data_IF_083714918972
#
_entry.id   IF_083714918972
#
_cell.length_a   1.000
_cell.length_b   1.000
_cell.length_c   1.000
_cell.angle_alpha   90.00
_cell.angle_beta   90.00
_cell.angle_gamma   90.00
#
_symmetry.space_group_name_H-M   'P 1'
#
loop_
_entity.id
_entity.type
_entity.pdbx_description
1 polymer ?
2 polymer ?
3 polymer ?
#
loop_
_entity_poly.entity_id
_entity_poly.type
_entity_poly.pdbx_seq_one_letter_code
_entity_poly.pdbx_strand_id
2 'polydeoxyribonucleotide' '(DA)(DT)(DG)(DT)(DG)(DG)(DT)(DC)(DC)(DC)(DC)(DA)(DG)(DT)' ?
3 'polydeoxyribonucleotide' '(DT)(DA)(DC)(DT)(DG)(DG)(DG)(DG)(DA)(DC)(DC)(DA)(DC)(DA)' ?
#
# COMPACT_ATOMS: atom_id res chain seq x y z
N UNK A 41 -21.45 -1.50 -0.42
CA UNK A 41 -21.30 -0.20 -1.04
C UNK A 41 -22.46 0.23 -1.93
N UNK A 42 -22.88 1.49 -1.81
CA UNK A 42 -24.06 1.93 -2.56
C UNK A 42 -23.85 3.23 -3.34
N UNK A 43 -24.95 3.73 -3.91
CA UNK A 43 -25.00 4.95 -4.70
C UNK A 43 -26.36 5.61 -4.44
N UNK A 44 -26.40 6.92 -4.60
CA UNK A 44 -27.62 7.71 -4.47
C UNK A 44 -27.81 8.50 -5.76
N UNK A 45 -28.90 8.29 -6.43
CA UNK A 45 -29.11 8.94 -7.70
C UNK A 45 -29.55 10.36 -7.53
N UNK A 46 -28.97 11.25 -8.30
CA UNK A 46 -29.26 12.67 -8.16
C UNK A 46 -30.74 12.99 -8.21
N UNK A 47 -31.14 14.02 -7.47
CA UNK A 47 -32.53 14.45 -7.46
C UNK A 47 -32.71 15.60 -8.42
N UNK A 48 -31.79 16.55 -8.42
CA UNK A 48 -31.90 17.71 -9.25
C UNK A 48 -31.70 17.49 -10.72
N UNK A 49 -31.99 18.51 -11.52
CA UNK A 49 -31.81 18.44 -12.96
C UNK A 49 -30.65 19.31 -13.29
N UNK A 50 -30.01 19.86 -12.27
CA UNK A 50 -28.90 20.74 -12.46
C UNK A 50 -27.63 19.94 -12.46
N UNK A 51 -27.43 19.11 -11.45
CA UNK A 51 -26.28 18.25 -11.44
C UNK A 51 -26.78 16.87 -11.36
N UNK A 52 -26.27 16.04 -12.23
CA UNK A 52 -26.67 14.65 -12.24
C UNK A 52 -25.57 13.72 -11.73
N UNK A 53 -24.60 14.25 -11.01
CA UNK A 53 -23.56 13.37 -10.50
C UNK A 53 -24.07 12.52 -9.34
N UNK A 54 -23.68 11.25 -9.34
CA UNK A 54 -24.06 10.39 -8.24
C UNK A 54 -23.24 10.71 -7.00
N UNK A 55 -23.86 10.52 -5.84
CA UNK A 55 -23.19 10.50 -4.54
C UNK A 55 -23.02 9.05 -4.09
N UNK A 56 -22.10 8.83 -3.16
CA UNK A 56 -21.90 7.49 -2.63
C UNK A 56 -22.38 7.44 -1.19
N UNK A 57 -22.60 6.21 -0.72
CA UNK A 57 -23.17 5.96 0.59
C UNK A 57 -22.06 5.48 1.49
N UNK A 58 -21.75 6.27 2.53
CA UNK A 58 -20.74 5.95 3.53
C UNK A 58 -21.35 5.92 4.94
N UNK A 59 -20.50 5.50 5.88
CA UNK A 59 -20.76 5.47 7.33
C UNK A 59 -21.48 6.72 7.78
N UNK A 60 -21.15 7.87 7.21
CA UNK A 60 -21.76 9.13 7.61
C UNK A 60 -22.83 9.59 6.63
N UNK A 61 -23.22 8.71 5.70
CA UNK A 61 -24.36 9.00 4.85
C UNK A 61 -23.91 9.38 3.47
N UNK A 62 -24.83 9.91 2.67
CA UNK A 62 -24.48 10.33 1.31
C UNK A 62 -23.32 11.31 1.33
N UNK A 63 -22.28 11.03 0.53
CA UNK A 63 -21.14 11.92 0.36
C UNK A 63 -20.95 12.27 -1.13
N UNK A 64 -20.52 13.50 -1.36
CA UNK A 64 -20.17 13.95 -2.70
C UNK A 64 -18.81 13.37 -3.03
N UNK A 65 -18.63 12.97 -4.28
CA UNK A 65 -17.48 12.21 -4.71
C UNK A 65 -16.24 13.06 -5.01
N UNK A 66 -16.15 14.31 -4.59
CA UNK A 66 -14.96 15.10 -4.86
C UNK A 66 -14.16 15.26 -3.57
N UNK A 67 -12.86 15.22 -3.69
CA UNK A 67 -12.01 15.56 -2.55
C UNK A 67 -11.08 16.70 -2.92
N UNK A 68 -10.73 17.49 -1.91
CA UNK A 68 -9.72 18.52 -2.02
C UNK A 68 -8.48 18.03 -1.32
N UNK A 69 -7.37 18.12 -2.01
CA UNK A 69 -6.06 17.80 -1.48
C UNK A 69 -5.40 19.09 -1.03
N UNK A 70 -4.64 19.00 0.06
CA UNK A 70 -3.79 20.12 0.45
C UNK A 70 -2.55 20.18 -0.45
N UNK A 71 -1.94 21.38 -0.51
CA UNK A 71 -0.87 21.66 -1.47
C UNK A 71 0.27 20.67 -1.39
N UNK A 72 0.72 20.30 -0.18
CA UNK A 72 1.77 19.29 -0.11
C UNK A 72 1.25 17.92 -0.55
N UNK A 73 0.04 17.55 -0.13
CA UNK A 73 -0.56 16.28 -0.54
C UNK A 73 -0.84 16.24 -2.04
N UNK A 74 -1.25 17.36 -2.61
CA UNK A 74 -1.50 17.38 -4.05
C UNK A 74 -0.23 17.02 -4.80
N UNK A 75 0.89 17.64 -4.43
CA UNK A 75 2.14 17.48 -5.15
C UNK A 75 2.64 16.05 -5.02
N UNK A 76 2.58 15.49 -3.82
CA UNK A 76 2.94 14.10 -3.66
C UNK A 76 1.99 13.19 -4.39
N UNK A 77 0.68 13.44 -4.27
CA UNK A 77 -0.30 12.60 -4.95
C UNK A 77 -0.03 12.61 -6.46
N UNK A 78 0.09 13.81 -7.03
CA UNK A 78 0.30 13.95 -8.46
C UNK A 78 1.68 13.44 -8.90
N UNK A 79 2.68 13.49 -8.02
CA UNK A 79 3.89 12.70 -8.23
C UNK A 79 3.51 11.27 -8.59
N UNK A 80 2.89 10.53 -7.66
CA UNK A 80 2.46 9.16 -7.95
C UNK A 80 1.67 9.09 -9.26
N UNK A 81 0.65 9.95 -9.41
CA UNK A 81 -0.24 9.80 -10.56
C UNK A 81 0.51 9.90 -11.89
N UNK A 82 1.49 10.80 -11.96
CA UNK A 82 2.28 10.93 -13.18
C UNK A 82 3.31 9.80 -13.33
N UNK A 83 3.79 9.24 -12.22
CA UNK A 83 4.72 8.12 -12.30
C UNK A 83 4.04 6.90 -12.92
N UNK A 84 2.95 6.43 -12.31
CA UNK A 84 2.16 5.37 -12.92
C UNK A 84 1.68 5.72 -14.32
N UNK A 85 1.73 6.99 -14.71
CA UNK A 85 1.28 7.32 -16.02
C UNK A 85 -0.21 7.22 -16.22
N UNK A 86 -1.00 7.46 -15.16
CA UNK A 86 -2.45 7.39 -15.25
C UNK A 86 -3.04 8.76 -15.60
N UNK A 87 -4.08 8.73 -16.44
CA UNK A 87 -4.71 9.94 -16.95
C UNK A 87 -5.59 10.61 -15.91
N UNK A 88 -6.40 9.83 -15.19
CA UNK A 88 -7.40 10.31 -14.24
C UNK A 88 -6.92 10.06 -12.82
N UNK A 89 -6.93 11.09 -11.96
CA UNK A 89 -6.43 10.89 -10.57
C UNK A 89 -7.09 9.73 -9.86
N UNK A 90 -8.33 9.38 -10.22
CA UNK A 90 -9.03 8.37 -9.46
C UNK A 90 -8.37 7.01 -9.61
N UNK A 91 -7.82 6.72 -10.80
CA UNK A 91 -7.10 5.46 -10.95
C UNK A 91 -5.86 5.40 -10.07
N UNK A 92 -5.30 6.56 -9.69
CA UNK A 92 -4.12 6.59 -8.83
C UNK A 92 -4.47 6.22 -7.40
N UNK A 93 -5.63 6.67 -6.91
CA UNK A 93 -6.09 6.29 -5.57
C UNK A 93 -6.68 4.89 -5.51
N UNK A 94 -7.15 4.33 -6.63
CA UNK A 94 -7.35 2.89 -6.70
C UNK A 94 -6.03 2.14 -6.50
N UNK A 95 -4.96 2.60 -7.15
CA UNK A 95 -3.65 2.00 -6.91
C UNK A 95 -3.20 2.20 -5.49
N UNK A 96 -3.41 3.35 -4.92
CA UNK A 96 -2.87 3.58 -3.61
C UNK A 96 -3.65 2.86 -2.57
N UNK A 97 -4.72 2.22 -2.96
CA UNK A 97 -5.57 1.58 -1.98
C UNK A 97 -5.39 0.11 -2.12
N UNK A 98 -5.03 -0.35 -3.30
CA UNK A 98 -4.73 -1.73 -3.46
C UNK A 98 -3.62 -1.90 -2.54
N UNK A 99 -2.51 -1.32 -2.87
CA UNK A 99 -1.44 -1.33 -1.94
C UNK A 99 -2.05 -0.75 -0.74
N UNK A 100 -1.51 -1.01 0.42
CA UNK A 100 -2.10 -0.54 1.66
C UNK A 100 -3.27 -1.40 2.02
N UNK A 101 -3.54 -2.42 1.24
CA UNK A 101 -4.59 -3.35 1.61
C UNK A 101 -4.31 -3.79 3.02
N UNK A 102 -3.08 -3.62 3.48
CA UNK A 102 -2.75 -3.91 4.87
C UNK A 102 -3.08 -2.67 5.68
N UNK A 103 -4.30 -2.21 5.53
CA UNK A 103 -4.75 -1.07 6.27
C UNK A 103 -5.43 -1.72 7.39
N UNK A 104 -5.94 -2.91 7.13
CA UNK A 104 -6.61 -3.66 8.16
C UNK A 104 -5.60 -4.07 9.22
N UNK B 34 0.91 33.72 -10.51
CA UNK B 34 2.22 33.90 -9.87
C UNK B 34 2.75 32.58 -9.29
N UNK B 35 4.06 32.37 -9.40
CA UNK B 35 4.73 31.14 -8.97
C UNK B 35 5.48 31.39 -7.66
N UNK B 36 5.42 30.40 -6.74
CA UNK B 36 6.25 30.39 -5.54
C UNK B 36 6.98 29.05 -5.45
N UNK B 37 8.25 29.10 -5.06
CA UNK B 37 9.06 27.91 -4.85
C UNK B 37 9.06 27.61 -3.36
N UNK B 38 8.47 26.47 -2.99
CA UNK B 38 8.42 26.06 -1.60
C UNK B 38 8.41 24.54 -1.50
N UNK B 40 9.09 21.17 -0.67
CA UNK B 40 7.94 20.74 -1.44
C UNK B 40 8.16 20.81 -2.94
N UNK B 41 7.54 21.80 -3.58
CA UNK B 41 7.70 21.99 -5.00
C UNK B 41 7.38 23.40 -5.46
N UNK B 42 6.58 23.50 -6.51
CA UNK B 42 6.10 24.77 -7.04
C UNK B 42 4.59 24.85 -6.84
N UNK B 43 4.10 25.91 -6.22
CA UNK B 43 2.68 26.01 -5.88
C UNK B 43 2.10 27.28 -6.41
N UNK B 44 1.26 27.22 -7.41
CA UNK B 44 0.78 28.44 -8.04
C UNK B 44 -0.30 29.21 -7.33
N UNK B 45 -0.08 30.50 -7.11
CA UNK B 45 -1.05 31.33 -6.46
C UNK B 45 -1.86 31.99 -7.50
N UNK B 46 -3.14 31.75 -7.48
CA UNK B 46 -4.01 32.30 -8.50
C UNK B 46 -4.13 33.77 -8.24
N UNK B 47 -3.86 34.55 -9.27
CA UNK B 47 -3.98 35.99 -9.14
C UNK B 47 -5.31 36.36 -9.74
N UNK B 48 -6.26 35.43 -9.72
CA UNK B 48 -7.61 35.74 -10.15
C UNK B 48 -8.27 36.45 -9.00
N UNK B 49 -9.59 36.54 -8.99
CA UNK B 49 -10.24 37.32 -7.94
C UNK B 49 -11.52 36.70 -7.42
N UNK B 50 -11.99 35.66 -8.09
CA UNK B 50 -13.18 34.94 -7.61
C UNK B 50 -12.74 33.75 -6.82
N UNK B 51 -11.45 33.55 -6.72
CA UNK B 51 -10.93 32.45 -5.96
C UNK B 51 -9.47 32.67 -5.77
N UNK B 52 -9.06 32.72 -4.53
CA UNK B 52 -7.66 32.84 -4.27
C UNK B 52 -7.15 31.46 -4.01
N UNK B 53 -7.91 30.48 -4.45
CA UNK B 53 -7.47 29.11 -4.34
C UNK B 53 -6.27 28.98 -5.22
N UNK B 54 -5.30 28.21 -4.77
CA UNK B 54 -4.05 28.07 -5.50
C UNK B 54 -3.97 26.67 -6.09
N UNK B 55 -3.36 26.57 -7.27
CA UNK B 55 -3.13 25.28 -7.92
C UNK B 55 -1.70 24.81 -7.64
N UNK B 56 -1.36 23.62 -8.10
CA UNK B 56 0.01 23.12 -7.98
C UNK B 56 0.59 22.83 -9.36
N UNK B 57 1.90 23.11 -9.48
CA UNK B 57 2.65 22.81 -10.69
C UNK B 57 3.18 21.38 -10.61
N UNK B 58 2.77 20.55 -11.57
CA UNK B 58 3.11 19.15 -11.69
C UNK B 58 3.97 18.94 -12.93
N UNK B 59 4.50 17.73 -13.10
CA UNK B 59 5.31 17.44 -14.29
C UNK B 59 4.54 17.60 -15.59
N UNK B 60 3.21 17.74 -15.53
CA UNK B 60 2.39 17.96 -16.71
C UNK B 60 1.64 19.29 -16.65
N UNK B 61 2.11 20.24 -15.84
CA UNK B 61 1.56 21.57 -15.84
C UNK B 61 0.73 21.92 -14.62
N UNK B 62 0.04 23.05 -14.67
CA UNK B 62 -0.83 23.46 -13.55
C UNK B 62 -2.02 22.52 -13.44
N UNK B 63 -2.17 21.93 -12.25
CA UNK B 63 -3.25 21.01 -11.92
C UNK B 63 -4.09 21.57 -10.78
N UNK B 64 -5.35 21.21 -10.78
CA UNK B 64 -6.21 21.66 -9.69
C UNK B 64 -6.06 20.70 -8.50
N UNK B 65 -6.10 21.28 -7.30
CA UNK B 65 -5.99 20.54 -6.06
C UNK B 65 -7.28 19.82 -5.67
N UNK B 66 -8.31 19.88 -6.52
CA UNK B 66 -9.57 19.18 -6.31
C UNK B 66 -9.76 18.14 -7.40
N UNK B 67 -10.12 16.90 -7.00
CA UNK B 67 -10.32 15.80 -7.94
C UNK B 67 -11.65 15.12 -7.65
N UNK B 68 -12.21 14.47 -8.67
CA UNK B 68 -13.50 13.78 -8.59
C UNK B 68 -13.28 12.29 -8.63
N UNK B 69 -13.36 11.63 -7.46
CA UNK B 69 -13.29 10.19 -7.39
C UNK B 69 -14.52 9.53 -8.01
N UNK B 70 -14.27 8.44 -8.74
CA UNK B 70 -15.35 7.61 -9.26
C UNK B 70 -16.12 6.93 -8.14
N UNK B 71 -17.43 6.74 -8.37
CA UNK B 71 -18.27 6.03 -7.43
C UNK B 71 -17.55 4.81 -6.89
N UNK B 72 -16.93 4.04 -7.77
CA UNK B 72 -16.21 2.86 -7.35
C UNK B 72 -15.10 3.21 -6.37
N UNK B 73 -14.32 4.26 -6.68
CA UNK B 73 -13.18 4.59 -5.82
C UNK B 73 -13.62 5.23 -4.52
N UNK B 74 -14.54 6.19 -4.63
CA UNK B 74 -15.00 6.96 -3.48
C UNK B 74 -15.47 6.04 -2.36
N UNK B 75 -16.23 5.00 -2.71
CA UNK B 75 -16.77 4.08 -1.72
C UNK B 75 -15.65 3.49 -0.88
N UNK B 76 -14.59 2.99 -1.55
CA UNK B 76 -13.47 2.41 -0.83
C UNK B 76 -12.61 3.48 -0.19
N UNK B 77 -12.49 4.65 -0.85
CA UNK B 77 -11.64 5.69 -0.28
C UNK B 77 -12.26 6.26 0.99
N UNK B 78 -13.57 6.54 0.96
CA UNK B 78 -14.20 7.10 2.16
C UNK B 78 -14.21 6.10 3.29
N UNK B 79 -14.34 4.81 2.97
CA UNK B 79 -14.28 3.78 4.00
C UNK B 79 -12.99 3.93 4.82
N UNK B 80 -11.85 4.10 4.16
CA UNK B 80 -10.61 4.15 4.91
C UNK B 80 -10.46 5.51 5.57
N UNK B 81 -11.11 6.55 5.03
CA UNK B 81 -11.14 7.82 5.74
C UNK B 81 -11.93 7.69 7.03
N UNK B 82 -13.13 7.12 6.95
CA UNK B 82 -13.93 6.89 8.14
C UNK B 82 -13.15 6.04 9.15
N UNK B 83 -12.59 4.93 8.68
CA UNK B 83 -11.89 4.02 9.57
C UNK B 83 -10.64 4.63 10.20
N UNK B 84 -10.01 5.62 9.56
CA UNK B 84 -8.96 6.37 10.23
C UNK B 84 -9.53 7.52 11.08
N UNK B 85 -10.83 7.81 10.96
CA UNK B 85 -11.44 8.91 11.67
C UNK B 85 -10.96 10.29 11.29
N UNK B 86 -10.28 10.45 10.16
CA UNK B 86 -9.77 11.77 9.77
C UNK B 86 -10.91 12.73 9.40
N UNK B 87 -10.82 13.95 9.93
CA UNK B 87 -11.85 14.95 9.63
C UNK B 87 -11.87 15.30 8.16
N UNK B 88 -10.71 15.68 7.59
CA UNK B 88 -10.62 16.14 6.20
C UNK B 88 -9.98 15.07 5.32
N UNK B 89 -10.50 14.84 4.10
CA UNK B 89 -10.06 13.68 3.31
C UNK B 89 -8.69 13.83 2.70
N UNK B 90 -8.11 15.03 2.72
CA UNK B 90 -6.73 15.15 2.24
C UNK B 90 -5.79 14.37 3.15
N UNK B 91 -6.07 14.33 4.45
CA UNK B 91 -5.25 13.56 5.38
C UNK B 91 -5.22 12.09 5.00
N UNK B 92 -6.34 11.57 4.51
CA UNK B 92 -6.39 10.16 4.15
C UNK B 92 -5.43 9.85 3.00
N UNK B 93 -5.38 10.75 2.02
CA UNK B 93 -4.44 10.56 0.92
C UNK B 93 -3.01 10.67 1.43
N UNK B 94 -2.76 11.60 2.35
CA UNK B 94 -1.47 11.66 3.02
C UNK B 94 -1.13 10.31 3.66
N UNK B 95 -2.12 9.69 4.30
CA UNK B 95 -1.89 8.40 4.98
C UNK B 95 -1.67 7.29 3.99
N UNK B 96 -2.44 7.27 2.91
CA UNK B 96 -2.23 6.25 1.89
C UNK B 96 -0.80 6.30 1.39
N UNK B 97 -0.32 7.51 1.08
CA UNK B 97 1.01 7.63 0.52
C UNK B 97 2.06 7.28 1.56
N UNK B 98 1.85 7.73 2.80
CA UNK B 98 2.68 7.30 3.93
C UNK B 98 2.79 5.78 3.95
N UNK B 99 1.65 5.08 3.95
CA UNK B 99 1.58 3.63 4.10
C UNK B 99 1.68 2.89 2.77
N UNK B 100 2.36 3.47 1.76
CA UNK B 100 2.55 2.76 0.49
C UNK B 100 3.80 3.20 -0.24
N UNK B 101 4.79 3.75 0.46
CA UNK B 101 6.07 4.09 -0.16
C UNK B 101 6.85 2.84 -0.52
N UNK B 102 6.56 1.70 0.14
CA UNK B 102 7.14 0.41 -0.20
C UNK B 102 6.85 0.00 -1.64
N UNK B 103 5.84 0.61 -2.25
CA UNK B 103 5.57 0.45 -3.67
C UNK B 103 5.97 1.66 -4.49
N UNK B 104 5.88 2.86 -3.89
CA UNK B 104 5.95 4.09 -4.65
C UNK B 104 7.35 4.29 -5.21
N UNK B 105 8.37 3.89 -4.45
CA UNK B 105 9.74 4.17 -4.86
C UNK B 105 10.14 3.37 -6.10
N UNK B 106 9.67 2.12 -6.19
CA UNK B 106 9.99 1.27 -7.35
C UNK B 106 9.08 1.56 -8.54
N UNK B 107 8.91 2.83 -8.91
CA UNK B 107 7.99 3.19 -10.00
C UNK B 107 8.70 3.72 -11.25
N UNK E 50 17.94 -5.70 4.28
CA UNK E 50 17.02 -4.67 4.73
C UNK E 50 15.96 -5.29 5.61
N UNK E 51 15.85 -4.81 6.85
CA UNK E 51 14.78 -5.26 7.72
C UNK E 51 13.45 -4.70 7.21
N UNK E 52 12.36 -5.44 7.46
CA UNK E 52 11.04 -5.08 6.95
C UNK E 52 10.02 -4.84 8.05
N UNK E 53 10.43 -4.27 9.18
CA UNK E 53 9.52 -4.13 10.30
C UNK E 53 8.75 -2.82 10.20
N UNK E 54 7.56 -2.79 10.81
CA UNK E 54 6.76 -1.58 10.86
C UNK E 54 7.37 -0.57 11.83
N UNK E 55 7.15 0.72 11.53
CA UNK E 55 7.31 1.79 12.50
C UNK E 55 5.94 2.40 12.83
N UNK E 56 5.78 2.95 14.04
CA UNK E 56 4.55 3.65 14.41
C UNK E 56 4.78 5.15 14.33
N UNK E 57 3.80 5.85 13.75
CA UNK E 57 3.79 7.31 13.70
C UNK E 57 3.15 7.83 14.98
N UNK E 58 3.86 8.72 15.68
CA UNK E 58 3.41 9.25 16.95
C UNK E 58 3.62 10.75 17.00
N UNK E 59 3.37 11.31 18.18
CA UNK E 59 3.57 12.73 18.45
C UNK E 59 4.93 13.19 17.96
N UNK E 60 5.99 12.61 18.50
CA UNK E 60 7.32 12.94 18.04
C UNK E 60 7.67 12.21 16.75
N UNK E 61 6.69 11.59 16.10
CA UNK E 61 6.88 11.04 14.79
C UNK E 61 7.07 9.53 14.76
N UNK E 62 7.93 9.07 13.86
CA UNK E 62 8.04 7.64 13.62
C UNK E 62 9.07 7.00 14.52
N UNK E 63 8.70 5.92 15.20
CA UNK E 63 9.59 5.27 16.15
C UNK E 63 9.59 3.77 15.90
N UNK E 64 10.69 3.12 16.24
CA UNK E 64 10.75 1.69 16.10
C UNK E 64 9.94 1.16 17.23
N UNK E 65 9.31 0.05 17.02
CA UNK E 65 8.41 -0.46 18.01
C UNK E 65 9.04 -1.30 19.07
N UNK E 66 10.33 -1.14 19.30
CA UNK E 66 10.92 -1.89 20.38
C UNK E 66 11.41 -0.99 21.46
N UNK E 67 11.36 -1.47 22.69
CA UNK E 67 11.65 -0.66 23.88
C UNK E 67 12.59 -1.43 24.81
N UNK E 68 13.54 -0.73 25.41
CA UNK E 68 14.43 -1.35 26.39
C UNK E 68 14.02 -0.98 27.81
N UNK E 69 14.10 -1.95 28.69
CA UNK E 69 13.68 -1.83 30.06
C UNK E 69 14.92 -1.87 30.93
N UNK E 70 15.00 -0.96 31.89
CA UNK E 70 16.03 -1.03 32.92
C UNK E 70 15.90 -2.34 33.68
N UNK E 71 17.00 -2.74 34.33
CA UNK E 71 17.03 -3.99 35.06
C UNK E 71 15.84 -4.09 36.01
N UNK E 72 15.74 -3.14 36.94
CA UNK E 72 14.65 -3.21 37.92
C UNK E 72 13.28 -3.16 37.25
N UNK E 73 13.10 -2.29 36.25
CA UNK E 73 11.85 -2.22 35.50
C UNK E 73 11.51 -3.56 34.87
N UNK E 74 12.52 -4.29 34.40
CA UNK E 74 12.24 -5.56 33.73
C UNK E 74 11.74 -6.61 34.73
N UNK E 75 12.33 -6.65 35.93
CA UNK E 75 11.85 -7.59 36.95
C UNK E 75 10.37 -7.38 37.19
N UNK E 76 10.00 -6.17 37.60
CA UNK E 76 8.59 -5.87 37.86
C UNK E 76 7.72 -6.18 36.64
N UNK E 77 8.16 -5.76 35.45
CA UNK E 77 7.31 -5.95 34.28
C UNK E 77 7.15 -7.42 33.97
N UNK E 78 8.26 -8.16 33.87
CA UNK E 78 8.15 -9.59 33.61
C UNK E 78 7.38 -10.31 34.71
N UNK E 79 7.46 -9.82 35.95
CA UNK E 79 6.70 -10.42 37.05
C UNK E 79 5.20 -10.35 36.81
N UNK E 80 4.71 -9.24 36.24
CA UNK E 80 3.28 -9.19 35.92
C UNK E 80 2.96 -10.08 34.73
N UNK E 81 3.80 -10.07 33.70
CA UNK E 81 3.54 -10.89 32.54
C UNK E 81 3.41 -12.34 32.95
N UNK E 82 4.24 -12.77 33.90
CA UNK E 82 4.20 -14.15 34.34
C UNK E 82 2.97 -14.39 35.21
N UNK E 83 2.59 -13.41 36.02
CA UNK E 83 1.32 -13.49 36.76
C UNK E 83 0.13 -13.51 35.80
N UNK E 84 0.14 -12.65 34.78
CA UNK E 84 -0.95 -12.62 33.82
C UNK E 84 -1.04 -13.91 33.02
N UNK E 85 0.05 -14.68 32.94
CA UNK E 85 0.12 -15.83 32.08
C UNK E 85 0.19 -15.54 30.59
N UNK E 86 0.50 -14.30 30.21
CA UNK E 86 0.56 -13.93 28.79
C UNK E 86 1.89 -14.37 28.19
N UNK E 87 1.81 -15.06 27.06
CA UNK E 87 3.01 -15.54 26.37
C UNK E 87 3.89 -14.38 25.90
N UNK E 88 3.33 -13.49 25.11
CA UNK E 88 4.05 -12.37 24.54
C UNK E 88 4.13 -11.23 25.56
N UNK E 89 5.25 -10.48 25.58
CA UNK E 89 5.32 -9.34 26.52
C UNK E 89 4.36 -8.24 26.18
N UNK E 90 4.00 -8.08 24.89
CA UNK E 90 3.12 -7.00 24.47
C UNK E 90 1.79 -7.05 25.21
N UNK E 91 1.12 -8.20 25.18
CA UNK E 91 -0.15 -8.38 25.89
C UNK E 91 -0.11 -7.83 27.31
N UNK E 92 1.04 -7.89 27.97
CA UNK E 92 1.17 -7.31 29.30
C UNK E 92 1.15 -5.79 29.24
N UNK E 93 1.65 -5.20 28.17
CA UNK E 93 1.71 -3.76 28.16
C UNK E 93 0.34 -3.23 27.92
N UNK E 94 -0.40 -3.92 27.10
CA UNK E 94 -1.74 -3.53 26.88
C UNK E 94 -2.39 -3.51 28.21
N UNK E 95 -2.52 -4.67 28.81
CA UNK E 95 -3.15 -4.78 30.11
C UNK E 95 -2.81 -3.66 31.00
N UNK E 96 -1.56 -3.32 31.04
CA UNK E 96 -1.16 -2.32 31.97
C UNK E 96 -1.70 -1.01 31.56
N UNK E 97 -1.91 -0.84 30.27
CA UNK E 97 -2.38 0.43 29.78
C UNK E 97 -3.82 0.51 30.09
N UNK E 98 -4.50 -0.59 29.89
CA UNK E 98 -5.90 -0.63 30.18
C UNK E 98 -6.07 -0.13 31.56
N UNK E 99 -5.30 -0.68 32.47
CA UNK E 99 -5.49 -0.32 33.85
C UNK E 99 -4.87 1.01 34.20
N UNK E 100 -5.21 2.05 33.47
CA UNK E 100 -4.73 3.37 33.86
C UNK E 100 -5.60 4.53 33.44
N UNK E 101 -5.60 5.57 34.28
CA UNK E 101 -6.38 6.74 34.02
C UNK E 101 -5.31 7.77 33.84
N UNK E 102 -5.05 8.14 32.59
CA UNK E 102 -3.97 9.05 32.31
C UNK E 102 -4.29 10.50 32.55
N UNK E 103 -5.50 10.96 32.20
CA UNK E 103 -5.87 12.33 32.50
C UNK E 103 -4.73 13.27 32.23
N UNK F 33 25.69 -16.93 32.27
CA UNK F 33 26.05 -15.64 32.85
C UNK F 33 26.18 -15.69 34.36
N UNK F 34 27.00 -14.81 34.93
CA UNK F 34 27.10 -14.73 36.36
C UNK F 34 25.79 -14.29 36.89
N UNK F 35 25.54 -14.53 38.17
CA UNK F 35 24.26 -14.22 38.71
C UNK F 35 24.45 -13.34 39.91
N UNK F 36 23.77 -12.20 39.93
CA UNK F 36 23.87 -11.28 41.05
C UNK F 36 22.52 -11.05 41.63
N UNK F 37 22.48 -10.80 42.93
CA UNK F 37 21.23 -10.50 43.56
C UNK F 37 21.02 -9.02 43.67
N UNK F 38 19.85 -8.57 43.28
CA UNK F 38 19.50 -7.16 43.41
C UNK F 38 18.15 -7.04 44.10
N UNK F 39 17.58 -5.84 44.05
CA UNK F 39 16.29 -5.59 44.69
C UNK F 39 15.19 -5.97 43.76
N UNK F 41 13.96 -9.62 42.97
CA UNK F 41 14.67 -10.66 42.25
C UNK F 41 16.14 -10.45 42.02
N UNK F 42 16.58 -10.65 40.78
CA UNK F 42 17.99 -10.61 40.52
C UNK F 42 18.40 -10.38 39.06
N UNK F 43 19.55 -9.77 38.83
CA UNK F 43 20.04 -9.48 37.49
C UNK F 43 21.03 -10.54 37.02
N UNK F 44 21.35 -10.56 35.73
CA UNK F 44 22.22 -11.63 35.24
C UNK F 44 23.33 -11.01 34.41
N UNK F 45 24.55 -11.27 34.83
CA UNK F 45 25.67 -10.71 34.15
C UNK F 45 25.75 -11.23 32.79
N UNK F 46 26.54 -10.56 31.99
CA UNK F 46 26.61 -10.93 30.60
C UNK F 46 27.70 -11.93 30.34
N UNK F 47 27.56 -12.67 29.25
CA UNK F 47 28.52 -13.72 28.97
C UNK F 47 29.54 -13.33 27.93
N UNK F 48 29.08 -12.95 26.75
CA UNK F 48 29.97 -12.60 25.68
C UNK F 48 30.80 -11.34 25.86
N UNK F 49 31.33 -10.82 24.77
CA UNK F 49 32.17 -9.64 24.83
C UNK F 49 31.61 -8.60 23.90
N UNK F 50 30.68 -9.02 23.05
CA UNK F 50 30.03 -8.08 22.18
C UNK F 50 29.05 -7.29 23.02
N UNK F 51 28.22 -7.99 23.78
CA UNK F 51 27.29 -7.29 24.65
C UNK F 51 27.51 -7.56 26.10
N UNK F 52 27.73 -6.51 26.86
CA UNK F 52 27.83 -6.67 28.28
C UNK F 52 26.48 -6.35 28.80
N UNK F 53 25.50 -6.35 27.92
CA UNK F 53 24.12 -6.13 28.34
C UNK F 53 23.66 -7.21 29.29
N UNK F 54 23.22 -6.80 30.48
CA UNK F 54 22.75 -7.80 31.41
C UNK F 54 21.37 -8.30 30.97
N UNK F 55 20.98 -9.42 31.55
CA UNK F 55 19.63 -9.93 31.46
C UNK F 55 18.99 -9.86 32.85
N UNK F 56 17.76 -10.34 32.99
CA UNK F 56 17.19 -10.49 34.33
C UNK F 56 16.66 -11.90 34.48
N UNK F 57 16.67 -12.38 35.74
CA UNK F 57 16.18 -13.71 36.09
C UNK F 57 14.74 -13.60 36.55
N UNK F 58 13.83 -14.20 35.79
CA UNK F 58 12.39 -14.16 35.97
C UNK F 58 11.87 -15.55 36.30
N UNK F 59 10.58 -15.64 36.60
CA UNK F 59 9.98 -16.91 37.00
C UNK F 59 9.89 -17.91 35.88
N UNK F 60 10.36 -17.58 34.68
CA UNK F 60 10.33 -18.50 33.55
C UNK F 60 11.72 -18.74 32.98
N UNK F 61 12.76 -18.27 33.67
CA UNK F 61 14.10 -18.36 33.20
C UNK F 61 14.68 -16.98 32.98
N UNK F 62 15.89 -16.92 32.45
CA UNK F 62 16.47 -15.61 32.09
C UNK F 62 15.69 -14.97 30.95
N UNK F 63 15.50 -13.66 31.06
CA UNK F 63 14.76 -12.91 30.06
C UNK F 63 15.59 -11.73 29.55
N UNK F 64 15.34 -11.34 28.31
CA UNK F 64 16.07 -10.24 27.70
C UNK F 64 15.44 -8.92 28.12
N UNK F 65 16.28 -7.96 28.45
CA UNK F 65 15.73 -6.68 28.87
C UNK F 65 15.19 -5.84 27.70
N UNK F 66 15.05 -6.39 26.48
CA UNK F 66 14.54 -5.65 25.33
C UNK F 66 13.36 -6.36 24.70
N UNK F 67 12.32 -5.59 24.38
CA UNK F 67 10.97 -6.08 24.11
C UNK F 67 10.42 -5.40 22.88
N UNK F 68 9.65 -6.14 22.06
CA UNK F 68 9.09 -5.60 20.81
C UNK F 68 7.59 -5.43 20.90
N UNK F 69 7.15 -4.17 21.01
CA UNK F 69 5.75 -3.85 21.20
C UNK F 69 4.96 -4.08 19.93
N UNK F 70 3.86 -4.83 20.05
CA UNK F 70 2.93 -4.98 18.94
C UNK F 70 2.49 -3.63 18.41
N UNK F 71 2.35 -3.54 17.09
CA UNK F 71 2.10 -2.26 16.41
C UNK F 71 0.97 -1.48 17.09
N UNK F 72 -0.19 -2.11 17.28
CA UNK F 72 -1.28 -1.40 17.94
C UNK F 72 -0.91 -1.03 19.37
N UNK F 73 -0.17 -1.92 20.06
CA UNK F 73 0.23 -1.66 21.44
C UNK F 73 1.27 -0.54 21.51
N UNK F 74 2.07 -0.38 20.46
CA UNK F 74 3.11 0.64 20.49
C UNK F 74 2.53 2.06 20.49
N UNK F 75 1.58 2.35 19.58
CA UNK F 75 1.09 3.73 19.47
C UNK F 75 0.56 4.20 20.81
N UNK F 76 -0.28 3.37 21.44
CA UNK F 76 -0.89 3.76 22.70
C UNK F 76 0.18 3.95 23.77
N UNK F 77 1.04 2.94 23.96
CA UNK F 77 2.13 3.04 24.93
C UNK F 77 2.99 4.26 24.68
N UNK F 78 3.49 4.39 23.44
CA UNK F 78 4.38 5.52 23.11
C UNK F 78 3.69 6.84 23.38
N UNK F 79 2.40 6.93 23.06
CA UNK F 79 1.60 8.10 23.43
C UNK F 79 1.76 8.39 24.92
N UNK F 80 1.50 7.38 25.77
CA UNK F 80 1.56 7.61 27.20
C UNK F 80 2.95 8.10 27.61
N UNK F 81 4.00 7.52 27.01
CA UNK F 81 5.34 8.05 27.25
C UNK F 81 5.45 9.52 26.81
N UNK F 82 4.83 9.86 25.67
CA UNK F 82 4.89 11.24 25.18
C UNK F 82 4.20 12.20 26.14
N UNK F 83 2.94 11.91 26.48
CA UNK F 83 2.20 12.75 27.43
C UNK F 83 2.92 12.84 28.78
N UNK F 84 3.51 11.72 29.24
CA UNK F 84 4.29 11.77 30.46
C UNK F 84 5.58 12.56 30.28
N UNK F 85 6.05 12.72 29.05
CA UNK F 85 7.21 13.52 28.74
C UNK F 85 8.54 12.99 29.24
N UNK F 86 8.61 11.73 29.64
CA UNK F 86 9.87 11.16 30.09
C UNK F 86 10.82 10.93 28.93
N UNK F 87 12.10 10.70 29.27
CA UNK F 87 13.14 10.58 28.24
C UNK F 87 13.14 9.19 27.61
N UNK F 88 13.25 8.14 28.44
CA UNK F 88 13.29 6.72 28.09
C UNK F 88 11.91 6.10 28.19
N UNK F 89 11.57 5.18 27.28
CA UNK F 89 10.31 4.45 27.42
C UNK F 89 10.29 3.50 28.60
N UNK F 90 11.45 3.18 29.15
CA UNK F 90 11.49 2.37 30.36
C UNK F 90 10.81 3.08 31.52
N UNK F 91 11.03 4.40 31.65
CA UNK F 91 10.36 5.14 32.72
C UNK F 91 8.86 5.20 32.51
N UNK F 92 8.42 5.22 31.25
CA UNK F 92 7.00 5.12 30.94
C UNK F 92 6.41 3.85 31.56
N UNK F 93 7.10 2.73 31.39
CA UNK F 93 6.64 1.47 31.95
C UNK F 93 6.64 1.52 33.46
N UNK F 94 7.70 2.10 34.06
CA UNK F 94 7.73 2.23 35.51
C UNK F 94 6.52 3.00 36.02
N UNK F 95 6.13 4.03 35.28
CA UNK F 95 4.89 4.73 35.59
C UNK F 95 3.69 3.79 35.44
N UNK F 96 3.58 3.11 34.28
CA UNK F 96 2.42 2.25 34.05
C UNK F 96 2.27 1.24 35.16
N UNK F 97 3.38 0.66 35.63
CA UNK F 97 3.31 -0.29 36.73
C UNK F 97 2.98 0.43 38.02
N UNK F 98 3.48 1.65 38.19
CA UNK F 98 3.18 2.40 39.39
C UNK F 98 1.68 2.65 39.49
N UNK F 99 1.04 2.98 38.36
CA UNK F 99 -0.38 3.30 38.31
C UNK F 99 -1.25 2.08 37.99
N UNK F 100 -0.75 0.87 38.21
CA UNK F 100 -1.62 -0.30 38.27
C UNK F 100 -1.33 -1.11 39.52
N UNK F 101 -0.85 -0.44 40.58
CA UNK F 101 -0.55 -1.11 41.84
C UNK F 101 -1.77 -1.90 42.32
N UNK F 102 -2.94 -1.29 42.24
CA UNK F 102 -4.16 -1.94 42.73
C UNK F 102 -4.46 -3.19 41.91
N UNK F 103 -4.52 -3.07 40.59
CA UNK F 103 -4.82 -4.22 39.75
C UNK F 103 -3.77 -5.30 39.91
N UNK F 104 -2.50 -4.91 39.89
CA UNK F 104 -1.41 -5.87 40.11
C UNK F 104 -1.67 -6.65 41.38
N UNK F 105 -1.91 -5.95 42.49
CA UNK F 105 -1.92 -6.62 43.79
C UNK F 105 -3.04 -7.65 43.91
N UNK F 106 -3.97 -7.67 42.96
CA UNK F 106 -4.98 -8.72 42.84
C UNK F 106 -4.51 -9.86 41.95
N UNK F 107 -3.20 -10.04 41.79
CA UNK F 107 -2.59 -10.99 40.88
C UNK F 107 -2.97 -10.69 39.40
N UNK I 37 1.22 -33.50 -31.21
CA UNK I 37 1.29 -33.43 -32.66
C UNK I 37 1.92 -32.13 -32.97
N UNK I 38 1.85 -31.70 -34.22
CA UNK I 38 2.53 -30.47 -34.60
C UNK I 38 1.91 -29.98 -35.87
N UNK I 39 1.68 -28.68 -36.00
CA UNK I 39 0.97 -28.22 -37.17
C UNK I 39 1.17 -26.78 -37.54
N UNK I 40 0.58 -26.38 -38.67
CA UNK I 40 0.67 -25.01 -39.12
C UNK I 40 2.05 -24.46 -39.04
N UNK I 41 2.18 -23.24 -38.52
CA UNK I 41 3.47 -22.61 -38.39
C UNK I 41 3.65 -21.88 -37.08
N UNK I 43 1.77 -23.82 -33.57
CA UNK I 43 0.51 -24.51 -33.33
C UNK I 43 0.66 -26.00 -33.04
N UNK I 44 0.02 -26.49 -31.98
CA UNK I 44 0.08 -27.91 -31.63
C UNK I 44 -1.30 -28.33 -31.16
N UNK I 45 -1.85 -29.38 -31.79
CA UNK I 45 -3.17 -29.87 -31.42
C UNK I 45 -3.10 -30.65 -30.10
N UNK I 46 -3.88 -30.19 -29.11
CA UNK I 46 -3.75 -30.64 -27.72
C UNK I 46 -3.92 -32.16 -27.60
N UNK I 47 -3.49 -32.70 -26.45
CA UNK I 47 -3.48 -34.16 -26.26
C UNK I 47 -4.59 -34.83 -25.42
N UNK I 48 -5.48 -34.04 -24.84
CA UNK I 48 -6.50 -34.62 -24.01
C UNK I 48 -7.82 -34.70 -24.70
N UNK I 49 -8.89 -34.78 -23.92
CA UNK I 49 -10.22 -34.84 -24.47
C UNK I 49 -11.03 -33.82 -23.72
N UNK I 50 -10.49 -33.37 -22.59
CA UNK I 50 -11.15 -32.36 -21.77
C UNK I 50 -10.79 -30.95 -22.21
N UNK I 51 -9.56 -30.73 -22.64
CA UNK I 51 -9.24 -29.43 -23.20
C UNK I 51 -8.88 -29.62 -24.63
N UNK I 52 -9.56 -28.90 -25.48
CA UNK I 52 -9.30 -28.97 -26.91
C UNK I 52 -8.53 -27.75 -27.41
N UNK I 53 -7.93 -26.98 -26.52
CA UNK I 53 -7.25 -25.77 -26.94
C UNK I 53 -5.85 -26.10 -27.43
N UNK I 54 -5.43 -25.43 -28.50
CA UNK I 54 -4.10 -25.69 -29.01
C UNK I 54 -3.07 -24.86 -28.25
N UNK I 55 -1.80 -25.25 -28.40
CA UNK I 55 -0.68 -24.47 -27.92
C UNK I 55 0.17 -24.05 -29.11
N UNK I 56 0.96 -23.00 -28.93
CA UNK I 56 1.77 -22.50 -30.02
C UNK I 56 3.22 -22.86 -29.79
N UNK I 57 3.93 -23.08 -30.90
CA UNK I 57 5.33 -23.45 -30.89
C UNK I 57 6.17 -22.18 -30.77
N UNK I 58 7.16 -22.18 -29.86
CA UNK I 58 7.94 -21.00 -29.52
C UNK I 58 9.41 -21.38 -29.35
N UNK I 59 10.25 -20.33 -29.29
CA UNK I 59 11.69 -20.48 -29.05
C UNK I 59 11.99 -21.27 -27.79
N UNK I 60 11.04 -21.37 -26.86
CA UNK I 60 11.24 -22.11 -25.62
C UNK I 60 10.36 -23.34 -25.57
N UNK I 61 9.69 -23.66 -26.67
CA UNK I 61 8.88 -24.84 -26.78
C UNK I 61 7.40 -24.55 -26.85
N UNK I 62 6.59 -25.58 -26.59
CA UNK I 62 5.14 -25.39 -26.60
C UNK I 62 4.72 -24.48 -25.46
N UNK I 63 3.88 -23.49 -25.78
CA UNK I 63 3.35 -22.57 -24.78
C UNK I 63 1.84 -22.51 -24.91
N UNK I 64 1.19 -22.50 -23.75
CA UNK I 64 -0.24 -22.26 -23.64
C UNK I 64 -0.54 -20.83 -24.09
N UNK I 65 -1.68 -20.66 -24.78
CA UNK I 65 -1.99 -19.39 -25.43
C UNK I 65 -2.52 -18.32 -24.47
N UNK I 66 -2.60 -18.61 -23.18
CA UNK I 66 -3.05 -17.64 -22.20
C UNK I 66 -1.86 -16.92 -21.57
N UNK I 67 -2.07 -15.66 -21.19
CA UNK I 67 -1.13 -14.90 -20.39
C UNK I 67 -1.89 -14.20 -19.27
N UNK I 68 -1.24 -14.09 -18.12
CA UNK I 68 -1.76 -13.28 -17.04
C UNK I 68 -0.92 -12.02 -16.96
N UNK I 69 -1.59 -10.90 -16.72
CA UNK I 69 -0.96 -9.60 -16.58
C UNK I 69 -0.98 -9.14 -15.13
N UNK I 70 0.04 -8.36 -14.74
CA UNK I 70 0.00 -7.70 -13.45
C UNK I 70 -1.16 -6.70 -13.39
N UNK I 71 -1.57 -6.37 -12.17
CA UNK I 71 -2.68 -5.43 -12.01
C UNK I 71 -2.36 -4.09 -12.67
N UNK I 72 -1.20 -3.52 -12.34
CA UNK I 72 -0.77 -2.28 -12.96
C UNK I 72 -0.73 -2.44 -14.49
N UNK I 73 -0.22 -3.58 -14.98
CA UNK I 73 -0.19 -3.83 -16.42
C UNK I 73 -1.59 -3.90 -17.02
N UNK I 74 -2.51 -4.54 -16.32
CA UNK I 74 -3.83 -4.73 -16.90
C UNK I 74 -4.55 -3.41 -17.08
N UNK I 75 -4.39 -2.49 -16.11
CA UNK I 75 -5.16 -1.25 -16.19
C UNK I 75 -4.70 -0.42 -17.36
N UNK I 76 -3.38 -0.29 -17.53
CA UNK I 76 -2.86 0.34 -18.74
C UNK I 76 -3.30 -0.40 -19.99
N UNK I 77 -3.15 -1.74 -20.00
CA UNK I 77 -3.47 -2.51 -21.20
C UNK I 77 -4.92 -2.33 -21.62
N UNK I 78 -5.84 -2.38 -20.65
CA UNK I 78 -7.26 -2.32 -20.97
C UNK I 78 -7.72 -0.90 -21.29
N UNK I 79 -6.98 0.11 -20.84
CA UNK I 79 -7.16 1.45 -21.40
C UNK I 79 -6.98 1.42 -22.91
N UNK I 80 -5.89 0.82 -23.39
CA UNK I 80 -5.65 0.74 -24.82
C UNK I 80 -6.77 -0.04 -25.51
N UNK I 81 -7.30 -1.05 -24.89
CA UNK I 81 -8.28 -1.86 -25.57
C UNK I 81 -9.62 -1.24 -25.53
N UNK I 82 -9.92 -0.50 -24.51
CA UNK I 82 -11.21 0.04 -24.50
C UNK I 82 -11.17 1.16 -25.51
N UNK I 83 -10.13 1.96 -25.46
CA UNK I 83 -10.06 3.11 -26.34
C UNK I 83 -9.70 2.79 -27.77
N UNK I 84 -9.69 1.53 -28.13
CA UNK I 84 -9.44 1.19 -29.50
C UNK I 84 -10.71 0.56 -29.92
N UNK I 85 -11.55 0.27 -28.95
CA UNK I 85 -12.84 -0.23 -29.28
C UNK I 85 -12.96 -1.66 -29.62
N UNK I 86 -11.94 -2.43 -29.34
CA UNK I 86 -11.96 -3.80 -29.75
C UNK I 86 -12.70 -4.64 -28.76
N UNK I 87 -13.35 -5.67 -29.25
CA UNK I 87 -14.10 -6.54 -28.40
C UNK I 87 -13.24 -7.54 -27.70
N UNK I 88 -12.31 -8.14 -28.43
CA UNK I 88 -11.48 -9.16 -27.85
C UNK I 88 -10.15 -8.59 -27.49
N UNK I 89 -9.59 -9.05 -26.39
CA UNK I 89 -8.36 -8.46 -25.90
C UNK I 89 -7.14 -8.73 -26.79
N UNK I 90 -7.22 -9.66 -27.72
CA UNK I 90 -6.04 -10.00 -28.50
C UNK I 90 -5.81 -9.02 -29.59
N UNK I 91 -6.87 -8.55 -30.19
CA UNK I 91 -6.75 -7.63 -31.28
C UNK I 91 -6.05 -6.43 -30.79
N UNK I 92 -6.11 -6.22 -29.50
CA UNK I 92 -5.32 -5.13 -28.94
C UNK I 92 -3.83 -5.47 -28.87
N UNK I 93 -3.49 -6.76 -28.78
CA UNK I 93 -2.09 -7.15 -28.80
C UNK I 93 -1.56 -7.16 -30.23
N UNK I 94 -2.35 -7.72 -31.16
CA UNK I 94 -2.10 -7.46 -32.57
C UNK I 94 -1.82 -5.98 -32.80
N UNK I 95 -2.73 -5.11 -32.34
CA UNK I 95 -2.52 -3.68 -32.48
C UNK I 95 -1.23 -3.21 -31.82
N UNK I 96 -0.99 -3.62 -30.59
CA UNK I 96 0.22 -3.19 -29.91
C UNK I 96 1.47 -3.68 -30.62
N UNK I 97 1.36 -4.82 -31.31
CA UNK I 97 2.50 -5.38 -32.03
C UNK I 97 2.72 -4.65 -33.34
N UNK I 98 1.65 -4.37 -34.08
CA UNK I 98 1.80 -3.63 -35.32
C UNK I 98 2.45 -2.28 -35.07
N UNK I 99 2.00 -1.58 -34.02
CA UNK I 99 2.43 -0.21 -33.76
C UNK I 99 3.60 -0.13 -32.79
N UNK I 100 4.31 -1.24 -32.57
CA UNK I 100 5.65 -1.18 -32.00
C UNK I 100 6.65 -1.90 -32.89
N UNK I 101 6.26 -2.20 -34.13
CA UNK I 101 7.11 -3.04 -34.97
C UNK I 101 8.44 -2.36 -35.26
N UNK I 102 8.44 -1.04 -35.47
CA UNK I 102 9.69 -0.31 -35.68
C UNK I 102 10.66 -0.46 -34.51
N UNK I 103 10.15 -0.64 -33.29
CA UNK I 103 11.02 -0.87 -32.15
C UNK I 103 11.22 -2.34 -31.88
N UNK I 104 10.33 -3.19 -32.41
CA UNK I 104 10.50 -4.64 -32.36
C UNK I 104 11.79 -5.04 -33.09
N UNK I 105 11.86 -4.73 -34.39
CA UNK I 105 12.96 -5.19 -35.23
C UNK I 105 14.32 -4.94 -34.59
N UNK I 106 14.51 -3.74 -34.11
CA UNK I 106 15.70 -3.48 -33.38
C UNK I 106 15.52 -4.25 -32.11
N UNK I 107 16.22 -5.34 -31.95
CA UNK I 107 16.20 -6.10 -30.71
C UNK I 107 17.40 -7.06 -30.62
N UNK J 52 -6.38 -15.37 -4.34
CA UNK J 52 -6.66 -13.95 -4.21
C UNK J 52 -6.44 -13.21 -5.53
N UNK J 53 -6.51 -13.95 -6.64
CA UNK J 53 -6.42 -13.33 -7.96
C UNK J 53 -7.59 -12.37 -8.12
N UNK J 54 -7.30 -11.10 -8.25
CA UNK J 54 -8.35 -10.15 -8.34
C UNK J 54 -8.68 -9.84 -9.75
N UNK J 55 -9.33 -8.71 -9.94
CA UNK J 55 -9.73 -8.30 -11.24
C UNK J 55 -9.31 -6.88 -11.31
N UNK J 56 -9.47 -6.27 -12.45
CA UNK J 56 -9.10 -4.89 -12.57
C UNK J 56 -10.32 -4.13 -12.96
N UNK J 57 -10.40 -2.88 -12.54
CA UNK J 57 -11.55 -2.09 -12.83
C UNK J 57 -11.26 -1.10 -13.89
N UNK J 58 -11.90 -1.31 -15.02
CA UNK J 58 -11.73 -0.44 -16.10
C UNK J 58 -13.08 0.09 -16.40
N UNK J 59 -13.20 0.89 -17.43
CA UNK J 59 -14.48 1.29 -17.88
C UNK J 59 -15.04 0.00 -18.33
N UNK J 60 -16.25 -0.01 -18.74
CA UNK J 60 -16.85 -1.28 -19.08
C UNK J 60 -16.85 -2.23 -17.92
N UNK J 61 -16.32 -1.82 -16.79
CA UNK J 61 -16.41 -2.65 -15.61
C UNK J 61 -15.23 -3.42 -15.18
N UNK J 62 -15.46 -4.32 -14.25
CA UNK J 62 -14.40 -5.18 -13.79
C UNK J 62 -13.96 -6.09 -14.89
N UNK J 63 -12.68 -6.41 -14.93
CA UNK J 63 -12.15 -7.25 -15.97
C UNK J 63 -11.10 -8.15 -15.39
N UNK J 64 -10.86 -9.27 -16.04
CA UNK J 64 -9.91 -10.23 -15.52
C UNK J 64 -8.55 -9.96 -16.04
N UNK J 65 -7.57 -10.55 -15.40
CA UNK J 65 -6.23 -10.30 -15.76
C UNK J 65 -5.67 -11.38 -16.59
N UNK J 66 -6.45 -12.41 -16.87
CA UNK J 66 -5.97 -13.40 -17.79
C UNK J 66 -6.64 -13.22 -19.12
N UNK J 67 -5.89 -13.40 -20.18
CA UNK J 67 -6.35 -13.19 -21.54
C UNK J 67 -5.92 -14.38 -22.39
N UNK J 68 -6.84 -14.88 -23.23
CA UNK J 68 -6.51 -15.90 -24.23
C UNK J 68 -6.12 -15.21 -25.53
N UNK J 69 -4.85 -15.36 -25.90
CA UNK J 69 -4.37 -14.87 -27.17
C UNK J 69 -4.65 -15.88 -28.26
N UNK J 70 -5.12 -15.37 -29.40
CA UNK J 70 -5.27 -16.23 -30.58
C UNK J 70 -3.94 -16.90 -30.91
N UNK J 71 -4.02 -18.09 -31.51
CA UNK J 71 -2.81 -18.79 -31.93
C UNK J 71 -1.85 -17.83 -32.63
N UNK J 72 -2.34 -17.11 -33.64
CA UNK J 72 -1.46 -16.22 -34.42
C UNK J 72 -0.88 -15.13 -33.53
N UNK J 73 -1.71 -14.54 -32.68
CA UNK J 73 -1.21 -13.44 -31.86
C UNK J 73 -0.15 -13.92 -30.88
N UNK J 74 -0.38 -15.07 -30.25
CA UNK J 74 0.56 -15.60 -29.27
C UNK J 74 1.91 -15.89 -29.89
N UNK J 75 1.96 -16.54 -31.01
CA UNK J 75 3.22 -16.78 -31.66
C UNK J 75 4.06 -15.53 -31.74
N UNK J 76 3.51 -14.45 -32.22
CA UNK J 76 4.27 -13.23 -32.40
C UNK J 76 4.57 -12.56 -31.11
N UNK J 77 3.65 -12.62 -30.18
CA UNK J 77 3.88 -12.04 -28.89
C UNK J 77 4.96 -12.80 -28.24
N UNK J 78 4.76 -14.08 -28.10
CA UNK J 78 5.78 -14.80 -27.34
C UNK J 78 7.15 -14.64 -27.98
N UNK J 79 7.18 -14.55 -29.31
CA UNK J 79 8.43 -14.27 -30.00
C UNK J 79 9.07 -12.97 -29.47
N UNK J 80 8.28 -11.88 -29.44
CA UNK J 80 8.71 -10.64 -28.79
C UNK J 80 9.25 -10.90 -27.40
N UNK J 81 8.48 -11.59 -26.56
CA UNK J 81 8.91 -11.77 -25.18
C UNK J 81 10.22 -12.55 -25.12
N UNK J 82 10.45 -13.45 -26.07
CA UNK J 82 11.69 -14.22 -26.06
C UNK J 82 12.85 -13.40 -26.60
N UNK J 83 12.61 -12.64 -27.68
CA UNK J 83 13.60 -11.68 -28.14
C UNK J 83 14.01 -10.71 -27.04
N UNK J 84 13.06 -10.31 -26.19
CA UNK J 84 13.36 -9.50 -25.02
C UNK J 84 13.94 -10.33 -23.88
N UNK J 85 13.58 -11.61 -23.83
CA UNK J 85 13.95 -12.46 -22.71
C UNK J 85 13.44 -12.02 -21.34
N UNK J 86 12.22 -11.49 -21.27
CA UNK J 86 11.59 -11.31 -19.97
C UNK J 86 11.03 -12.65 -19.48
N UNK J 87 10.91 -12.78 -18.16
CA UNK J 87 10.43 -14.06 -17.61
C UNK J 87 8.92 -14.19 -17.74
N UNK J 88 8.16 -13.10 -17.44
CA UNK J 88 6.71 -12.94 -17.34
C UNK J 88 6.15 -12.23 -18.56
N UNK J 89 5.19 -12.81 -19.26
CA UNK J 89 4.60 -12.11 -20.41
C UNK J 89 4.05 -10.74 -20.05
N UNK J 90 3.58 -10.56 -18.81
CA UNK J 90 3.14 -9.24 -18.38
C UNK J 90 4.22 -8.16 -18.65
N UNK J 91 5.49 -8.47 -18.38
CA UNK J 91 6.57 -7.51 -18.63
C UNK J 91 6.69 -7.14 -20.11
N UNK J 92 6.47 -8.11 -20.99
CA UNK J 92 6.49 -7.82 -22.42
C UNK J 92 5.32 -6.93 -22.81
N UNK J 93 4.16 -7.11 -22.18
CA UNK J 93 3.01 -6.26 -22.46
C UNK J 93 3.28 -4.84 -22.01
N UNK J 94 3.95 -4.65 -20.86
CA UNK J 94 4.37 -3.31 -20.48
C UNK J 94 5.28 -2.72 -21.52
N UNK J 95 6.29 -3.49 -21.92
CA UNK J 95 7.25 -3.02 -22.91
C UNK J 95 6.57 -2.67 -24.21
N UNK J 96 5.66 -3.54 -24.68
CA UNK J 96 4.93 -3.25 -25.90
C UNK J 96 4.14 -1.95 -25.77
N UNK J 97 3.62 -1.67 -24.58
CA UNK J 97 2.85 -0.45 -24.38
C UNK J 97 3.77 0.76 -24.39
N UNK J 98 4.95 0.64 -23.77
CA UNK J 98 5.95 1.71 -23.87
C UNK J 98 6.31 1.97 -25.32
N UNK J 99 6.65 0.92 -26.07
CA UNK J 99 7.12 1.04 -27.44
C UNK J 99 5.99 1.33 -28.41
N UNK J 100 4.77 1.54 -27.92
CA UNK J 100 3.71 2.08 -28.74
C UNK J 100 3.17 3.36 -28.15
N UNK J 101 4.05 4.11 -27.46
CA UNK J 101 3.64 5.33 -26.76
C UNK J 101 3.01 6.36 -27.69
N UNK J 102 3.60 6.56 -28.88
CA UNK J 102 3.12 7.62 -29.75
C UNK J 102 1.75 7.27 -30.33
N UNK J 103 1.66 6.16 -31.07
CA UNK J 103 0.40 5.79 -31.71
C UNK J 103 -0.73 5.60 -30.71
N UNK J 104 -0.39 5.40 -29.42
CA UNK J 104 -1.42 5.28 -28.39
C UNK J 104 -2.04 6.63 -28.12
N UNK J 105 -1.20 7.70 -28.02
CA UNK J 105 -1.69 9.04 -27.64
C UNK J 105 -2.49 9.72 -28.75
N UNK J 106 -2.72 8.96 -29.82
CA UNK J 106 -3.61 9.32 -30.91
C UNK J 106 -4.98 8.64 -30.77
N UNK J 107 -5.16 7.83 -29.72
CA UNK J 107 -6.32 6.93 -29.52
C UNK J 107 -6.17 5.66 -30.37
#
# INVERSE_FOLDING_TARGET
MGSSHHHHHHSSGLVPRGSHMGLKGYSVGEGGGEIVEVQGGHIIRATGRKDRHSKVFTSKGPRDRRVRLSAHTAIQFYDVQDRLGYDRPSKAVDWLIKKAKTAIDKL
MGSSHHHHHHSSGLVPRGSHMGLKGYSVGEGGGEIVEVQGGHIIRATGRKDRHSKVFTSKGPRDRRVRLSAHTAIQFYDVQDRLGYDRPSKAVDWLIKKAKTAIDKL
MGSSHHHHHHSSGLVPRGSHMGLKGYSVGEGGGEIVEVQGGHIIRATGRKDRHSKVFTSKGPRDRRVRLSAHTAIQFYDVQDRLGYDRPSKAVDWLIKKAKTAIDKL
MGSSHHHHHHSSGLVPRGSHMGLKGYSVGEGGGEIVEVQGGHIIRATGRKDRHSKVFTSKGPRDRRVRLSAHTAIQFYDVQDRLGYDRPSKAVDWLIKKAKTAIDKL
MGSSHHHHHHSSGLVPRGSHMGLKGYSVGEGGGEIVEVQGGHIIRATGRKDRHSKVFTSKGPRDRRVRLSAHTAIQFYDVQDRLGYDRPSKAVDWLIKKAKTAIDKL
MGSSHHHHHHSSGLVPRGSHMGLKGYSVGEGGGEIVEVQGGHIIRATGRKDRHSKVFTSKGPRDRRVRLSAHTAIQFYDVQDRLGYDRPSKAVDWLIKKAKTAIDKL
#
